data_IF_405169279133
#
_entry.id   IF_405169279133
#
_cell.length_a   1.000
_cell.length_b   1.000
_cell.length_c   1.000
_cell.angle_alpha   90.00
_cell.angle_beta   90.00
_cell.angle_gamma   90.00
#
_symmetry.space_group_name_H-M   'P 1'
#
loop_
_entity.id
_entity.type
_entity.pdbx_description
1 polymer ?
#
# COMPACT_ATOMS: atom_id res chain seq x y z
N UNK A 1 19.63 -12.34 4.37
CA UNK A 1 18.56 -12.01 3.49
C UNK A 1 17.04 -11.40 4.85
N UNK A 2 16.81 -10.53 4.43
CA UNK A 2 15.20 -9.73 4.53
C UNK A 2 14.03 -10.22 4.18
N UNK A 3 13.34 -10.69 4.66
CA UNK A 3 11.80 -11.96 3.95
C UNK A 3 11.04 -11.34 5.09
N UNK A 4 9.92 -10.54 4.98
CA UNK A 4 8.65 -10.59 5.97
C UNK A 4 7.29 -10.68 5.45
N UNK A 5 6.29 -11.39 5.96
CA UNK A 5 4.42 -11.59 5.88
C UNK A 5 4.49 -10.11 5.96
N UNK A 6 3.26 -9.26 5.43
CA UNK A 6 3.05 -8.53 5.58
C UNK A 6 1.50 -8.09 5.09
N UNK A 7 1.02 -8.76 4.36
CA UNK A 7 -0.69 -9.23 3.81
C UNK A 7 -1.10 -10.22 2.76
N UNK A 8 -2.28 -10.40 2.50
CA UNK A 8 -2.47 -11.13 0.89
C UNK A 8 -2.53 -9.77 0.28
N UNK A 9 -2.43 -10.81 -1.13
CA UNK A 9 -2.76 -9.98 -2.57
C UNK A 9 -1.63 -8.84 -2.30
N UNK A 10 -0.32 -8.61 -2.12
CA UNK A 10 0.29 -7.72 -2.26
C UNK A 10 0.54 -7.39 -3.98
N UNK A 11 0.58 -6.23 -3.87
CA UNK A 11 0.65 -5.50 -5.52
C UNK A 11 2.08 -4.19 -5.59
N UNK A 12 1.60 -3.02 -5.99
CA UNK A 12 2.73 -2.15 -5.89
C UNK A 12 2.94 -1.66 -4.79
N UNK A 13 4.19 -0.99 -4.85
CA UNK A 13 5.13 0.15 -3.69
C UNK A 13 5.66 0.85 -4.11
N UNK A 14 5.27 2.10 -2.94
CA UNK A 14 6.05 3.49 -2.44
C UNK A 14 6.90 3.75 -1.97
N UNK A 15 8.11 4.53 -2.20
CA UNK A 15 8.79 4.79 -0.88
C UNK A 15 9.04 6.17 -1.10
N UNK A 16 9.04 6.77 0.08
CA UNK A 16 9.77 7.94 0.77
C UNK A 16 10.44 8.11 1.53
N UNK A 17 11.58 9.03 0.93
CA UNK A 17 12.64 9.00 1.62
C UNK A 17 12.82 10.59 2.66
N UNK A 18 11.95 10.97 2.75
CA UNK A 18 10.88 11.96 3.36
C UNK A 18 10.47 11.62 4.85
N UNK A 19 9.75 10.52 4.53
CA UNK A 19 9.44 9.80 5.70
C UNK A 19 9.63 8.40 5.94
N UNK A 20 10.92 8.33 5.54
CA UNK A 20 11.76 6.86 5.91
C UNK A 20 10.36 5.65 5.94
N UNK A 21 9.60 6.06 4.99
CA UNK A 21 9.00 4.55 4.47
C UNK A 21 8.76 3.86 3.37
N UNK A 22 8.22 2.48 3.34
CA UNK A 22 7.78 1.67 2.26
C UNK A 22 6.24 1.63 2.71
N UNK A 23 5.26 1.62 1.15
CA UNK A 23 4.14 1.48 1.39
C UNK A 23 4.06 0.46 0.37
N UNK A 24 3.02 -0.52 0.45
CA UNK A 24 2.57 -1.67 -0.03
C UNK A 24 1.12 -1.82 -0.35
N UNK A 25 0.96 -1.61 -1.48
CA UNK A 25 -0.63 -1.75 -1.35
C UNK A 25 -0.83 -3.06 -1.73
N UNK A 26 -2.32 -3.83 -0.90
CA UNK A 26 -2.75 -5.11 -0.97
C UNK A 26 -4.09 -4.92 -1.08
N UNK A 27 -4.75 -6.24 -2.07
CA UNK A 27 -6.28 -6.00 -2.34
C UNK A 27 -6.67 -6.81 -0.92
N UNK A 28 -5.73 -7.69 -0.42
CA UNK A 28 -6.46 -8.66 0.75
C UNK A 28 -7.43 -9.33 -0.44
N UNK A 29 -8.15 -10.83 0.65
CA UNK A 29 -8.73 -11.79 0.01
C UNK A 29 -9.62 -11.38 -1.77
N UNK A 30 -9.88 -11.85 -2.61
CA UNK A 30 -10.43 -11.85 -3.59
C UNK A 30 -12.01 -11.73 -3.35
N UNK A 31 -12.19 -13.14 -2.29
CA UNK A 31 -13.77 -13.93 -2.01
C UNK A 31 -14.44 -13.14 -0.72
N UNK A 32 -13.52 -12.95 0.37
CA UNK A 32 -13.55 -12.46 1.61
C UNK A 32 -13.79 -11.47 2.10
N UNK A 33 -12.83 -10.20 1.49
CA UNK A 33 -12.23 -9.05 1.96
C UNK A 33 -13.12 -7.57 1.22
N UNK A 34 -13.77 -7.00 1.80
CA UNK A 34 -14.40 -5.76 0.98
C UNK A 34 -13.52 -4.65 1.11
N UNK A 35 -12.76 -4.21 -0.04
CA UNK A 35 -11.76 -2.97 0.19
C UNK A 35 -10.51 -3.87 0.46
N UNK A 36 -9.71 -2.92 0.52
CA UNK A 36 -8.27 -3.73 0.91
C UNK A 36 -7.48 -2.82 2.04
N UNK A 37 -6.20 -2.87 2.13
CA UNK A 37 -5.31 -2.32 2.82
C UNK A 37 -3.83 -1.97 2.05
N UNK A 38 -3.45 -0.01 2.31
CA UNK A 38 -2.10 0.18 2.26
C UNK A 38 -1.31 -0.25 3.69
N UNK A 39 -0.31 -1.07 3.47
CA UNK A 39 0.83 -1.38 4.92
C UNK A 39 1.44 -0.13 4.77
N UNK A 40 2.04 0.75 5.81
CA UNK A 40 3.05 1.29 6.06
C UNK A 40 4.04 0.39 6.70
N UNK A 41 5.56 -0.06 6.35
CA UNK A 41 6.48 -0.20 6.92
C UNK A 41 8.01 0.48 6.81
N UNK A 42 8.28 0.07 7.93
CA UNK A 42 9.91 0.30 8.22
C UNK A 42 10.53 -0.45 7.02
N UNK A 43 11.37 0.40 6.41
CA UNK A 43 12.45 0.25 5.26
C UNK A 43 13.35 -0.70 5.54
N UNK A 44 13.84 -0.88 6.87
CA UNK A 44 15.02 -2.06 6.88
C UNK A 44 14.35 -2.68 7.31
N UNK A 45 13.55 -3.18 8.31
CA UNK A 45 12.62 -4.28 9.27
C UNK A 45 11.90 -4.81 8.68
N UNK A 46 11.12 -4.16 7.25
CA UNK A 46 9.62 -4.43 6.87
C UNK A 46 8.64 -4.94 7.99
N UNK A 47 8.83 -3.92 9.29
CA UNK A 47 8.05 -4.23 10.53
C UNK A 47 6.61 -3.32 9.83
N UNK A 48 5.23 -3.63 9.85
CA UNK A 48 4.10 -2.72 9.66
C UNK A 48 4.58 -1.77 10.95
N UNK A 49 4.42 -0.47 10.24
CA UNK A 49 3.99 0.73 11.79
C UNK A 49 2.55 1.28 11.05
N UNK A 50 2.22 0.97 10.03
CA UNK A 50 0.96 1.82 9.85
C UNK A 50 0.18 0.80 9.39
N UNK A 51 -1.71 0.53 9.04
CA UNK A 51 -2.15 0.07 8.82
C UNK A 51 -3.06 1.19 7.78
N UNK A 52 -3.53 1.40 7.00
CA UNK A 52 -4.39 2.02 6.53
C UNK A 52 -5.88 1.41 5.72
N UNK A 53 -6.57 1.24 6.00
CA UNK A 53 -7.94 0.76 5.51
C UNK A 53 -8.48 1.35 4.45
N UNK A 54 -8.85 0.75 3.51
CA UNK A 54 -9.29 1.43 2.08
C UNK A 54 -10.48 1.14 1.95
N UNK A 55 -11.74 1.45 1.49
CA UNK A 55 -13.11 1.14 1.10
C UNK A 55 -12.73 0.23 -0.14
N UNK A 56 -11.99 1.08 -1.14
CA UNK A 56 -11.34 0.19 -2.53
C UNK A 56 -10.24 -0.73 -2.64
N UNK A 57 -10.04 -1.43 -2.90
CA UNK A 57 -8.95 -2.22 -3.33
C UNK A 57 -7.69 -1.74 -4.41
N UNK A 58 -6.56 -1.30 -3.61
CA UNK A 58 -5.18 -0.80 -4.01
C UNK A 58 -4.59 -1.68 -4.85
N UNK A 59 -4.27 -1.25 -5.84
CA UNK A 59 -3.04 -2.20 -6.69
C UNK A 59 -2.14 -1.58 -7.12
N UNK A 60 -2.10 -0.46 -8.10
CA UNK A 60 -1.48 0.50 -8.45
C UNK A 60 -0.53 1.22 -7.37
N UNK A 61 0.71 1.89 -7.64
CA UNK A 61 1.29 2.52 -6.31
C UNK A 61 2.42 3.55 -7.19
N UNK A 62 1.68 4.89 -6.88
CA UNK A 62 2.85 5.80 -7.28
C UNK A 62 3.08 6.51 -5.20
N UNK A 63 4.20 7.51 -5.56
CA UNK A 63 4.02 8.61 -4.68
C UNK A 63 4.83 9.94 -5.56
N UNK A 64 3.18 11.18 -5.28
CA UNK A 64 4.34 12.46 -5.29
C UNK A 64 5.20 12.84 -4.50
N UNK A 65 6.63 12.84 -4.45
CA UNK A 65 7.66 13.54 -3.75
C UNK A 65 7.39 14.88 -2.72
N UNK A 66 6.89 15.62 -4.18
CA UNK A 66 7.20 17.05 -3.34
C UNK A 66 5.80 17.58 -2.35
N UNK A 67 4.66 16.76 -3.34
CA UNK A 67 3.48 16.50 -1.97
C UNK A 67 3.53 15.80 -0.79
N UNK A 68 4.12 14.64 -1.01
CA UNK A 68 4.17 13.19 0.02
C UNK A 68 2.86 12.79 -0.10
N UNK A 69 2.04 12.59 -1.61
CA UNK A 69 0.61 12.17 -1.77
C UNK A 69 1.32 10.83 -2.27
N UNK A 70 0.28 9.45 -1.46
CA UNK A 70 0.25 8.42 -2.34
C UNK A 70 -0.95 8.22 -3.33
N UNK A 71 -0.45 7.63 -4.41
CA UNK A 71 -1.74 7.58 -5.28
C UNK A 71 -1.65 5.95 -5.74
N UNK A 72 -2.98 5.48 -5.65
CA UNK A 72 -3.51 4.17 -5.87
C UNK A 72 -4.41 3.87 -6.53
N UNK A 73 -3.84 3.19 -7.54
CA UNK A 73 -4.89 2.43 -8.30
C UNK A 73 -5.94 1.92 -8.34
N UNK A 74 -7.25 1.60 -7.77
CA UNK A 74 -8.34 0.65 -8.00
C UNK A 74 -8.92 -0.27 -9.05
N UNK A 75 -7.86 -1.22 -9.52
CA UNK A 75 -8.03 -1.86 -10.97
C UNK A 75 -9.55 -2.16 -11.28
N UNK A 76 -9.88 -2.76 -9.76
CA UNK A 76 -11.19 -3.52 -9.98
C UNK A 76 -12.68 -2.61 -9.57
N UNK A 77 -12.54 -1.37 -9.40
CA UNK A 77 -13.25 -0.34 -9.65
C UNK A 77 -12.68 0.73 -10.33
N UNK A 78 -11.90 0.60 -11.41
CA UNK A 78 -11.69 2.23 -12.11
C UNK A 78 -11.86 3.31 -11.76
N UNK A 79 -11.15 3.06 -10.61
CA UNK A 79 -11.11 4.70 -9.91
C UNK A 79 -9.73 5.14 -9.58
N UNK A 80 -8.76 6.20 -8.66
CA UNK A 80 -7.68 6.54 -7.98
C UNK A 80 -8.04 7.24 -6.91
N UNK A 81 -7.50 6.52 -5.68
CA UNK A 81 -7.52 7.30 -4.37
C UNK A 81 -6.27 7.70 -3.96
N UNK A 82 -6.06 9.44 -3.47
CA UNK A 82 -5.03 9.92 -3.62
C UNK A 82 -5.17 9.80 -1.81
N UNK A 83 -3.77 9.12 -0.82
CA UNK A 83 -4.05 9.31 0.52
C UNK A 83 -2.50 10.41 1.09
#
# INVERSE_FOLDING_TARGET
MLRKAVGKGAYEMAYSQQENALWVATSQSRSLDKGGIVYRLDPTTLEVTQVIHNDLKPFGATINNATQTLWFGNTTDSTVTAD
#
